data_IF_122522373379
#
_entry.id   IF_122522373379
#
_cell.length_a   1.000
_cell.length_b   1.000
_cell.length_c   1.000
_cell.angle_alpha   90.00
_cell.angle_beta   90.00
_cell.angle_gamma   90.00
#
_symmetry.space_group_name_H-M   'P 1'
#
loop_
_entity.id
_entity.type
_entity.pdbx_description
1 polymer ?
2 non-polymer ?
3 water ?
#
# COMPACT_ATOMS: atom_id res chain seq x y z
N UNK A 32 16.76 -16.06 -2.88
CA UNK A 32 18.00 -16.48 -2.18
C UNK A 32 18.22 -15.81 -0.83
N UNK A 33 18.99 -16.49 0.01
CA UNK A 33 19.29 -16.03 1.37
C UNK A 33 20.71 -15.44 1.52
N UNK A 34 21.43 -15.27 0.41
CA UNK A 34 22.79 -14.72 0.43
C UNK A 34 22.97 -13.57 -0.57
N UNK A 35 23.68 -12.50 -0.18
CA UNK A 35 23.92 -11.35 -1.06
C UNK A 35 24.53 -11.76 -2.40
N UNK A 36 23.83 -11.48 -3.51
CA UNK A 36 24.29 -11.82 -4.86
C UNK A 36 25.65 -11.18 -5.17
N UNK A 37 26.59 -11.98 -5.67
CA UNK A 37 27.92 -11.46 -6.00
C UNK A 37 27.78 -10.40 -7.09
N UNK A 38 28.79 -9.53 -7.22
CA UNK A 38 28.73 -8.50 -8.23
C UNK A 38 29.14 -9.04 -9.60
N UNK A 39 28.24 -8.91 -10.59
CA UNK A 39 28.45 -9.37 -11.96
C UNK A 39 29.27 -8.42 -12.83
N UNK A 40 30.02 -9.00 -13.77
CA UNK A 40 30.88 -8.27 -14.69
C UNK A 40 30.07 -7.26 -15.51
N UNK A 41 28.87 -7.65 -15.94
CA UNK A 41 28.01 -6.78 -16.75
C UNK A 41 26.79 -6.27 -15.99
N UNK A 42 25.71 -7.05 -16.05
CA UNK A 42 24.48 -6.70 -15.37
C UNK A 42 23.78 -7.94 -14.89
N UNK A 43 22.76 -7.74 -14.04
CA UNK A 43 21.97 -8.82 -13.47
C UNK A 43 21.02 -8.30 -12.42
N UNK A 44 19.83 -8.90 -12.39
CA UNK A 44 18.80 -8.58 -11.42
C UNK A 44 18.76 -9.81 -10.52
N UNK A 45 19.06 -9.66 -9.24
CA UNK A 45 19.04 -10.79 -8.35
C UNK A 45 17.99 -10.58 -7.26
N UNK A 46 17.69 -11.67 -6.55
CA UNK A 46 16.71 -11.61 -5.49
C UNK A 46 17.37 -11.90 -4.15
N UNK A 47 16.90 -11.24 -3.10
CA UNK A 47 17.46 -11.45 -1.76
C UNK A 47 16.29 -11.60 -0.80
N UNK A 48 16.08 -12.83 -0.34
CA UNK A 48 15.01 -13.10 0.59
C UNK A 48 15.63 -13.34 1.96
N UNK A 49 15.43 -12.38 2.84
CA UNK A 49 15.97 -12.44 4.19
C UNK A 49 15.07 -11.67 5.13
N UNK A 50 15.02 -12.07 6.40
CA UNK A 50 14.17 -11.37 7.35
C UNK A 50 14.67 -9.97 7.74
N UNK A 51 13.76 -9.18 8.28
CA UNK A 51 14.09 -7.82 8.71
C UNK A 51 14.93 -7.93 9.98
N UNK A 52 16.13 -7.40 9.93
CA UNK A 52 17.01 -7.46 11.08
C UNK A 52 18.23 -8.31 10.85
N UNK A 53 18.21 -9.17 9.84
CA UNK A 53 19.37 -10.01 9.58
C UNK A 53 20.47 -9.18 8.93
N UNK A 54 20.22 -7.88 8.73
CA UNK A 54 21.18 -6.98 8.12
C UNK A 54 21.17 -6.90 6.59
N UNK A 55 20.07 -7.32 5.97
CA UNK A 55 20.00 -7.31 4.52
C UNK A 55 20.03 -5.92 3.92
N UNK A 56 19.63 -4.94 4.71
CA UNK A 56 19.58 -3.55 4.24
C UNK A 56 20.71 -2.71 4.78
N UNK A 57 21.50 -3.29 5.68
CA UNK A 57 22.59 -2.57 6.28
C UNK A 57 23.93 -3.29 6.08
N UNK A 58 24.08 -4.42 6.77
CA UNK A 58 25.28 -5.27 6.70
C UNK A 58 25.58 -5.67 5.26
N UNK A 59 24.58 -6.14 4.53
CA UNK A 59 24.82 -6.50 3.12
C UNK A 59 25.43 -5.31 2.35
N UNK A 60 24.77 -4.15 2.37
CA UNK A 60 25.34 -3.01 1.65
C UNK A 60 26.74 -2.67 2.15
N UNK A 61 26.97 -2.81 3.46
CA UNK A 61 28.28 -2.49 4.02
C UNK A 61 29.36 -3.37 3.43
N UNK A 62 29.01 -4.62 3.11
CA UNK A 62 29.99 -5.52 2.55
C UNK A 62 30.30 -5.09 1.13
N UNK A 63 29.26 -4.78 0.36
CA UNK A 63 29.43 -4.33 -1.03
C UNK A 63 30.33 -3.11 -1.08
N UNK A 64 30.22 -2.26 -0.05
CA UNK A 64 31.01 -1.03 0.04
C UNK A 64 32.46 -1.30 0.43
N UNK A 65 32.68 -2.28 1.30
CA UNK A 65 34.03 -2.64 1.72
C UNK A 65 34.80 -3.14 0.50
N UNK A 66 34.05 -3.59 -0.51
CA UNK A 66 34.62 -4.09 -1.74
C UNK A 66 34.87 -2.97 -2.76
N UNK A 67 34.50 -1.74 -2.41
CA UNK A 67 34.72 -0.61 -3.32
C UNK A 67 33.51 -0.21 -4.16
N UNK A 68 32.40 -0.91 -4.00
CA UNK A 68 31.20 -0.56 -4.76
C UNK A 68 30.44 0.60 -4.09
N UNK A 69 29.69 1.34 -4.90
CA UNK A 69 28.86 2.44 -4.43
C UNK A 69 27.45 1.86 -4.41
N UNK A 70 26.81 1.92 -3.25
CA UNK A 70 25.51 1.32 -3.07
C UNK A 70 24.36 2.27 -2.76
N UNK A 71 23.21 1.97 -3.35
CA UNK A 71 21.98 2.74 -3.17
C UNK A 71 20.88 1.79 -2.68
N UNK A 72 20.31 2.10 -1.53
CA UNK A 72 19.25 1.28 -0.96
C UNK A 72 17.96 2.06 -0.93
N UNK A 73 16.94 1.49 -1.57
CA UNK A 73 15.64 2.10 -1.65
C UNK A 73 14.69 1.40 -0.71
N UNK A 74 13.81 2.19 -0.09
CA UNK A 74 12.82 1.69 0.87
C UNK A 74 11.55 2.55 0.82
N UNK A 75 10.38 1.94 1.10
CA UNK A 75 9.10 2.66 1.08
C UNK A 75 8.94 3.66 2.23
N UNK A 76 9.60 3.40 3.36
CA UNK A 76 9.47 4.23 4.55
C UNK A 76 10.56 5.25 4.86
N UNK A 77 10.14 6.48 5.18
CA UNK A 77 11.10 7.52 5.54
C UNK A 77 11.74 7.02 6.83
N UNK A 78 10.91 6.61 7.78
CA UNK A 78 11.40 6.12 9.07
C UNK A 78 12.45 5.04 8.93
N UNK A 79 12.16 4.02 8.12
CA UNK A 79 13.11 2.93 7.91
C UNK A 79 14.42 3.45 7.35
N UNK A 80 14.31 4.30 6.33
CA UNK A 80 15.48 4.89 5.69
C UNK A 80 16.35 5.53 6.77
N UNK A 81 15.71 6.25 7.68
CA UNK A 81 16.43 6.89 8.76
C UNK A 81 16.98 5.80 9.68
N UNK A 82 16.14 4.81 9.99
CA UNK A 82 16.57 3.70 10.83
C UNK A 82 17.87 3.05 10.36
N UNK A 83 17.99 2.81 9.05
CA UNK A 83 19.22 2.19 8.54
C UNK A 83 20.44 3.10 8.69
N UNK A 84 20.26 4.38 8.41
CA UNK A 84 21.38 5.30 8.53
C UNK A 84 21.92 5.35 9.95
N UNK A 85 21.02 5.36 10.92
CA UNK A 85 21.43 5.41 12.32
C UNK A 85 22.22 4.14 12.65
N UNK A 86 21.64 3.00 12.30
CA UNK A 86 22.27 1.73 12.58
C UNK A 86 23.68 1.68 12.00
N UNK A 87 23.80 2.09 10.75
CA UNK A 87 25.07 2.06 10.06
C UNK A 87 26.19 2.86 10.69
N UNK A 88 25.92 4.13 11.00
CA UNK A 88 26.97 4.96 11.59
C UNK A 88 27.31 4.51 13.01
N UNK A 89 26.34 3.91 13.69
CA UNK A 89 26.52 3.46 15.06
C UNK A 89 27.19 2.09 15.16
N UNK A 90 27.02 1.25 14.14
CA UNK A 90 27.62 -0.07 14.17
C UNK A 90 28.77 -0.33 13.20
N UNK A 91 28.83 0.40 12.09
CA UNK A 91 29.90 0.16 11.14
C UNK A 91 30.72 1.38 10.78
N UNK A 92 30.75 2.37 11.66
CA UNK A 92 31.53 3.57 11.40
C UNK A 92 31.40 4.06 9.96
N UNK A 93 30.16 4.20 9.52
CA UNK A 93 29.87 4.65 8.18
C UNK A 93 28.63 5.52 8.23
N UNK A 94 28.80 6.81 8.00
CA UNK A 94 27.68 7.72 8.00
C UNK A 94 27.23 7.86 6.57
N UNK A 95 26.21 7.07 6.21
CA UNK A 95 25.67 7.08 4.86
C UNK A 95 24.85 8.29 4.51
N UNK A 96 24.70 8.51 3.21
CA UNK A 96 23.91 9.61 2.67
C UNK A 96 22.49 9.15 2.88
N UNK A 97 21.63 10.04 3.31
CA UNK A 97 20.23 9.70 3.55
C UNK A 97 19.41 10.67 2.75
N UNK A 98 18.47 10.13 1.97
CA UNK A 98 17.62 10.95 1.12
C UNK A 98 16.13 10.69 1.30
N UNK A 99 15.39 11.73 1.63
CA UNK A 99 13.94 11.59 1.79
C UNK A 99 13.26 12.81 1.16
N UNK A 100 11.95 12.80 1.12
CA UNK A 100 11.24 13.93 0.53
C UNK A 100 11.44 15.21 1.32
N UNK A 101 11.72 15.09 2.61
CA UNK A 101 11.92 16.27 3.46
C UNK A 101 13.27 16.92 3.16
N UNK A 102 14.32 16.11 3.12
CA UNK A 102 15.64 16.66 2.85
C UNK A 102 16.62 15.55 2.54
N UNK A 103 17.85 15.91 2.16
CA UNK A 103 18.86 14.90 1.89
C UNK A 103 20.13 15.28 2.65
N UNK A 104 20.79 14.27 3.20
CA UNK A 104 22.02 14.47 3.94
C UNK A 104 23.09 13.78 3.12
N UNK A 105 24.13 14.51 2.76
CA UNK A 105 25.23 13.96 2.00
C UNK A 105 26.49 13.96 2.84
N UNK A 106 27.17 12.82 2.87
CA UNK A 106 28.41 12.68 3.63
C UNK A 106 29.51 12.22 2.67
N UNK A 107 29.14 12.01 1.41
CA UNK A 107 30.12 11.53 0.46
C UNK A 107 30.45 10.06 0.68
N UNK A 108 29.62 9.38 1.47
CA UNK A 108 29.82 7.97 1.74
C UNK A 108 29.42 7.14 0.53
N UNK A 109 30.00 5.95 0.38
CA UNK A 109 29.72 5.03 -0.74
C UNK A 109 28.40 4.29 -0.61
N UNK A 110 27.66 4.56 0.46
CA UNK A 110 26.37 3.94 0.70
C UNK A 110 25.35 5.06 0.81
N UNK A 111 24.22 4.89 0.14
CA UNK A 111 23.17 5.88 0.16
C UNK A 111 21.79 5.26 0.38
N UNK A 112 21.06 5.80 1.34
CA UNK A 112 19.72 5.33 1.65
C UNK A 112 18.72 6.38 1.20
N UNK A 113 17.74 5.95 0.41
CA UNK A 113 16.69 6.86 -0.06
C UNK A 113 15.34 6.17 -0.09
N UNK A 114 14.28 6.95 -0.01
CA UNK A 114 12.94 6.38 -0.11
C UNK A 114 12.67 6.27 -1.63
N UNK A 115 11.72 5.43 -2.01
CA UNK A 115 11.40 5.29 -3.42
C UNK A 115 10.87 6.60 -3.99
N UNK A 116 10.06 7.30 -3.19
CA UNK A 116 9.46 8.57 -3.59
C UNK A 116 10.48 9.65 -3.86
N UNK A 117 11.49 9.72 -3.01
CA UNK A 117 12.54 10.69 -3.19
C UNK A 117 13.37 10.33 -4.43
N UNK A 118 13.61 9.03 -4.61
CA UNK A 118 14.36 8.52 -5.76
C UNK A 118 13.70 8.97 -7.06
N UNK A 119 12.37 8.87 -7.10
CA UNK A 119 11.60 9.26 -8.27
C UNK A 119 11.63 10.78 -8.38
N UNK A 120 11.46 11.46 -7.25
CA UNK A 120 11.51 12.91 -7.23
C UNK A 120 12.81 13.33 -7.90
N UNK A 121 13.85 12.54 -7.68
CA UNK A 121 15.17 12.83 -8.23
C UNK A 121 15.33 12.47 -9.72
N UNK A 122 14.26 11.98 -10.34
CA UNK A 122 14.34 11.62 -11.75
C UNK A 122 14.77 10.19 -12.00
N UNK A 123 15.03 9.45 -10.93
CA UNK A 123 15.45 8.07 -11.08
C UNK A 123 16.94 7.87 -10.97
N UNK A 124 17.49 7.02 -11.83
CA UNK A 124 18.92 6.75 -11.80
C UNK A 124 19.72 7.84 -12.46
N UNK A 125 20.92 8.07 -11.91
CA UNK A 125 21.84 9.07 -12.44
C UNK A 125 23.09 8.32 -12.91
N UNK A 126 23.51 8.56 -14.15
CA UNK A 126 24.68 7.90 -14.69
C UNK A 126 25.91 7.87 -13.80
N UNK A 127 26.54 6.71 -13.71
CA UNK A 127 27.73 6.57 -12.90
C UNK A 127 27.56 6.88 -11.43
N UNK A 128 26.32 6.87 -10.94
CA UNK A 128 26.09 7.15 -9.53
C UNK A 128 26.26 5.89 -8.65
N UNK A 129 25.63 4.79 -9.03
CA UNK A 129 25.71 3.58 -8.21
C UNK A 129 26.08 2.30 -8.91
N UNK A 130 26.84 1.44 -8.23
CA UNK A 130 27.17 0.17 -8.83
C UNK A 130 26.06 -0.82 -8.51
N UNK A 131 25.65 -0.84 -7.24
CA UNK A 131 24.57 -1.72 -6.80
C UNK A 131 23.35 -0.90 -6.43
N UNK A 132 22.17 -1.47 -6.60
CA UNK A 132 20.94 -0.79 -6.24
C UNK A 132 20.00 -1.80 -5.67
N UNK A 133 19.75 -1.70 -4.37
CA UNK A 133 18.86 -2.63 -3.72
C UNK A 133 17.49 -2.02 -3.53
N UNK A 134 16.48 -2.77 -3.96
CA UNK A 134 15.10 -2.34 -3.79
C UNK A 134 14.52 -3.15 -2.62
N UNK A 135 14.64 -2.59 -1.42
CA UNK A 135 14.15 -3.20 -0.19
C UNK A 135 12.61 -3.20 -0.14
N UNK A 136 12.03 -4.16 0.58
CA UNK A 136 10.58 -4.33 0.72
C UNK A 136 9.96 -4.36 -0.66
N UNK A 137 10.70 -4.90 -1.62
CA UNK A 137 10.28 -4.98 -3.01
C UNK A 137 8.99 -5.75 -3.22
N UNK A 138 8.38 -6.20 -2.14
CA UNK A 138 7.14 -6.93 -2.26
C UNK A 138 5.99 -5.95 -1.97
N UNK A 139 6.36 -4.72 -1.61
CA UNK A 139 5.37 -3.69 -1.30
C UNK A 139 4.51 -3.36 -2.50
N UNK A 140 3.21 -3.19 -2.27
CA UNK A 140 2.33 -2.90 -3.37
C UNK A 140 1.69 -1.53 -3.28
N UNK A 141 2.50 -0.55 -2.89
CA UNK A 141 1.99 0.80 -2.87
C UNK A 141 2.56 1.36 -4.18
N UNK A 142 1.82 2.26 -4.81
CA UNK A 142 2.21 2.84 -6.08
C UNK A 142 3.62 3.39 -6.16
N UNK A 143 4.10 4.03 -5.09
CA UNK A 143 5.44 4.61 -5.12
C UNK A 143 6.53 3.57 -5.20
N UNK A 144 6.32 2.43 -4.56
CA UNK A 144 7.31 1.38 -4.59
C UNK A 144 7.35 0.76 -5.96
N UNK A 145 6.17 0.40 -6.47
CA UNK A 145 6.10 -0.22 -7.79
C UNK A 145 6.70 0.68 -8.86
N UNK A 146 6.29 1.94 -8.92
CA UNK A 146 6.85 2.85 -9.92
C UNK A 146 8.36 3.01 -9.76
N UNK A 147 8.80 3.20 -8.52
CA UNK A 147 10.22 3.35 -8.23
C UNK A 147 11.01 2.14 -8.72
N UNK A 148 10.49 0.96 -8.43
CA UNK A 148 11.16 -0.27 -8.84
C UNK A 148 11.19 -0.38 -10.35
N UNK A 149 10.08 -0.04 -10.99
CA UNK A 149 10.02 -0.08 -12.44
C UNK A 149 11.11 0.83 -12.98
N UNK A 150 11.23 2.00 -12.38
CA UNK A 150 12.23 2.96 -12.80
C UNK A 150 13.65 2.40 -12.74
N UNK A 151 13.98 1.74 -11.63
CA UNK A 151 15.30 1.15 -11.45
C UNK A 151 15.56 0.09 -12.51
N UNK A 152 14.58 -0.79 -12.65
CA UNK A 152 14.63 -1.88 -13.61
C UNK A 152 14.85 -1.43 -15.04
N UNK A 153 14.37 -0.23 -15.36
CA UNK A 153 14.48 0.29 -16.71
C UNK A 153 15.76 1.08 -16.97
N UNK A 154 16.18 1.88 -15.98
CA UNK A 154 17.36 2.74 -16.11
C UNK A 154 18.69 2.22 -15.57
N UNK A 155 18.64 1.24 -14.68
CA UNK A 155 19.84 0.69 -14.06
C UNK A 155 21.05 0.45 -14.97
N UNK A 156 20.88 -0.37 -16.00
CA UNK A 156 21.97 -0.69 -16.91
C UNK A 156 22.50 0.53 -17.66
N UNK A 157 21.59 1.33 -18.21
CA UNK A 157 21.99 2.53 -18.91
C UNK A 157 22.72 3.42 -17.91
N UNK A 158 22.30 3.34 -16.66
CA UNK A 158 22.89 4.14 -15.62
C UNK A 158 24.28 3.65 -15.17
N UNK A 159 24.73 2.55 -15.74
CA UNK A 159 26.04 2.05 -15.38
C UNK A 159 26.06 1.10 -14.19
N UNK A 160 24.88 0.82 -13.65
CA UNK A 160 24.77 -0.10 -12.53
C UNK A 160 25.12 -1.50 -13.03
N UNK A 161 25.84 -2.25 -12.21
CA UNK A 161 26.21 -3.60 -12.57
C UNK A 161 25.22 -4.57 -11.92
N UNK A 162 24.64 -4.16 -10.80
CA UNK A 162 23.70 -5.01 -10.07
C UNK A 162 22.48 -4.36 -9.39
N UNK A 163 21.35 -5.05 -9.52
CA UNK A 163 20.10 -4.62 -8.93
C UNK A 163 19.52 -5.76 -8.11
N UNK A 164 19.34 -5.51 -6.81
CA UNK A 164 18.81 -6.52 -5.91
C UNK A 164 17.37 -6.23 -5.49
N UNK A 165 16.54 -7.24 -5.57
CA UNK A 165 15.15 -7.11 -5.15
C UNK A 165 15.04 -7.82 -3.81
N UNK A 166 15.21 -7.04 -2.74
CA UNK A 166 15.17 -7.56 -1.39
C UNK A 166 13.80 -7.52 -0.72
N UNK A 167 13.53 -8.51 0.12
CA UNK A 167 12.28 -8.58 0.83
C UNK A 167 12.20 -9.75 1.79
N UNK A 168 11.45 -9.55 2.86
CA UNK A 168 11.26 -10.58 3.86
C UNK A 168 10.05 -11.41 3.47
N UNK A 169 9.24 -10.86 2.56
CA UNK A 169 8.02 -11.53 2.12
C UNK A 169 7.93 -11.79 0.62
N UNK A 170 8.65 -12.80 0.12
CA UNK A 170 8.62 -13.11 -1.31
C UNK A 170 7.20 -13.26 -1.85
N UNK A 171 6.98 -12.86 -3.11
CA UNK A 171 5.67 -12.97 -3.74
C UNK A 171 5.22 -14.43 -3.80
N UNK A 172 3.93 -14.65 -3.61
CA UNK A 172 3.41 -16.01 -3.65
C UNK A 172 3.50 -16.70 -2.30
N UNK A 173 3.97 -15.99 -1.28
CA UNK A 173 4.10 -16.53 0.07
C UNK A 173 2.74 -16.93 0.60
N UNK A 174 2.75 -17.80 1.59
CA UNK A 174 1.52 -18.24 2.22
C UNK A 174 1.80 -18.21 3.71
N UNK A 175 0.75 -18.10 4.53
CA UNK A 175 0.95 -18.11 5.96
C UNK A 175 1.45 -19.52 6.29
N UNK A 176 2.49 -19.62 7.10
CA UNK A 176 3.04 -20.92 7.48
C UNK A 176 2.81 -21.16 8.96
N UNK A 177 2.90 -22.42 9.40
CA UNK A 177 2.70 -22.77 10.81
C UNK A 177 3.77 -22.16 11.70
N UNK A 178 3.34 -21.64 12.84
CA UNK A 178 4.19 -21.00 13.84
C UNK A 178 4.31 -21.93 15.07
N UNK A 179 5.55 -22.16 15.56
CA UNK A 179 5.87 -23.01 16.71
C UNK A 179 5.15 -22.68 18.00
N UNK A 180 4.72 -21.43 18.14
CA UNK A 180 4.07 -20.99 19.35
C UNK A 180 2.58 -20.66 19.22
N UNK A 181 1.97 -20.94 18.07
CA UNK A 181 0.57 -20.61 17.91
C UNK A 181 -0.34 -21.78 17.56
N UNK A 182 -1.34 -22.00 18.41
CA UNK A 182 -2.30 -23.06 18.21
C UNK A 182 -3.42 -22.49 17.35
N UNK A 183 -3.60 -23.05 16.17
CA UNK A 183 -4.64 -22.56 15.29
C UNK A 183 -5.89 -23.45 15.32
N UNK A 184 -6.97 -22.90 15.87
CA UNK A 184 -8.24 -23.61 16.01
C UNK A 184 -9.28 -22.97 15.09
N UNK A 185 -9.84 -23.77 14.18
CA UNK A 185 -10.86 -23.28 13.25
C UNK A 185 -12.21 -23.07 13.93
N UNK A 186 -12.94 -22.03 13.51
CA UNK A 186 -14.25 -21.79 14.08
C UNK A 186 -15.25 -22.67 13.32
N UNK A 187 -16.27 -23.12 14.04
CA UNK A 187 -17.30 -23.95 13.43
C UNK A 187 -18.62 -23.21 13.62
N UNK A 188 -19.72 -23.85 13.25
CA UNK A 188 -21.03 -23.23 13.40
C UNK A 188 -21.43 -23.16 14.87
N UNK A 189 -21.02 -24.14 15.66
CA UNK A 189 -21.37 -24.11 17.07
C UNK A 189 -20.84 -22.83 17.72
N UNK A 190 -21.68 -22.22 18.55
CA UNK A 190 -21.30 -20.99 19.21
C UNK A 190 -22.50 -20.09 19.23
N UNK A 191 -22.73 -19.41 20.35
CA UNK A 191 -23.87 -18.51 20.45
C UNK A 191 -23.64 -17.25 19.65
N UNK A 192 -22.43 -16.71 19.74
CA UNK A 192 -22.05 -15.49 19.02
C UNK A 192 -21.78 -15.73 17.53
N UNK A 193 -22.68 -15.27 16.64
CA UNK A 193 -22.53 -15.42 15.20
C UNK A 193 -21.31 -14.62 14.72
N UNK A 194 -20.54 -15.19 13.80
CA UNK A 194 -19.33 -14.50 13.31
C UNK A 194 -18.96 -14.92 11.88
N UNK A 195 -19.26 -14.03 10.93
CA UNK A 195 -18.96 -14.24 9.51
C UNK A 195 -19.31 -15.63 8.94
N UNK A 196 -20.50 -16.13 9.26
CA UNK A 196 -20.90 -17.43 8.76
C UNK A 196 -20.53 -18.56 9.69
N UNK A 197 -19.67 -18.25 10.65
CA UNK A 197 -19.25 -19.22 11.64
C UNK A 197 -19.68 -18.65 12.99
N UNK A 198 -19.31 -19.33 14.08
CA UNK A 198 -19.70 -18.87 15.40
C UNK A 198 -18.53 -18.77 16.38
N UNK A 199 -18.68 -17.90 17.36
CA UNK A 199 -17.66 -17.74 18.38
C UNK A 199 -18.22 -18.30 19.68
N UNK A 200 -17.71 -19.45 20.14
CA UNK A 200 -18.28 -19.93 21.40
C UNK A 200 -17.83 -19.00 22.55
N UNK A 201 -18.80 -18.54 23.33
CA UNK A 201 -18.53 -17.64 24.46
C UNK A 201 -17.38 -18.16 25.32
N UNK A 202 -17.37 -19.47 25.53
CA UNK A 202 -16.37 -20.15 26.33
C UNK A 202 -14.95 -19.68 25.98
N UNK A 203 -14.70 -19.45 24.70
CA UNK A 203 -13.38 -19.04 24.20
C UNK A 203 -12.95 -17.60 24.47
N UNK A 204 -13.87 -16.77 24.95
CA UNK A 204 -13.52 -15.37 25.26
C UNK A 204 -13.83 -15.02 26.70
N UNK A 205 -14.46 -15.95 27.41
CA UNK A 205 -14.77 -15.73 28.81
C UNK A 205 -13.50 -15.95 29.63
N UNK A 206 -12.89 -14.85 30.03
CA UNK A 206 -11.67 -14.93 30.80
C UNK A 206 -10.47 -14.76 29.88
N UNK A 207 -9.51 -13.95 30.31
CA UNK A 207 -8.33 -13.73 29.49
C UNK A 207 -8.49 -12.55 28.57
N UNK A 208 -7.42 -12.23 27.84
CA UNK A 208 -7.41 -11.10 26.93
C UNK A 208 -7.40 -11.59 25.47
N UNK A 209 -8.45 -11.26 24.73
CA UNK A 209 -8.55 -11.72 23.36
C UNK A 209 -8.71 -10.57 22.36
N UNK A 210 -8.16 -10.77 21.17
CA UNK A 210 -8.23 -9.78 20.11
C UNK A 210 -9.03 -10.33 18.93
N UNK A 211 -10.17 -9.70 18.65
CA UNK A 211 -11.00 -10.13 17.52
C UNK A 211 -10.84 -9.15 16.36
N UNK A 212 -10.65 -9.68 15.15
CA UNK A 212 -10.48 -8.84 13.98
C UNK A 212 -11.75 -8.82 13.12
N UNK A 213 -12.20 -7.62 12.81
CA UNK A 213 -13.36 -7.42 11.97
C UNK A 213 -12.97 -6.48 10.83
N UNK A 214 -13.62 -6.63 9.68
CA UNK A 214 -13.31 -5.84 8.50
C UNK A 214 -13.78 -4.39 8.49
N UNK A 215 -14.94 -4.15 9.08
CA UNK A 215 -15.50 -2.80 9.09
C UNK A 215 -15.56 -2.15 10.46
N UNK A 216 -15.08 -0.92 10.52
CA UNK A 216 -15.08 -0.14 11.76
C UNK A 216 -16.46 -0.21 12.42
N UNK A 217 -17.47 -0.54 11.63
CA UNK A 217 -18.82 -0.65 12.15
C UNK A 217 -18.99 -2.04 12.77
N UNK A 218 -18.85 -3.08 11.94
CA UNK A 218 -18.99 -4.47 12.38
C UNK A 218 -18.42 -4.72 13.78
N UNK A 219 -17.46 -3.88 14.16
CA UNK A 219 -16.85 -3.96 15.48
C UNK A 219 -17.90 -3.62 16.55
N UNK A 220 -18.50 -2.45 16.43
CA UNK A 220 -19.52 -2.02 17.38
C UNK A 220 -20.61 -3.09 17.47
N UNK A 221 -20.96 -3.66 16.33
CA UNK A 221 -21.99 -4.71 16.27
C UNK A 221 -21.65 -5.90 17.17
N UNK A 222 -20.35 -6.19 17.29
CA UNK A 222 -19.88 -7.31 18.11
C UNK A 222 -19.61 -6.88 19.57
N UNK A 223 -18.78 -5.86 19.76
CA UNK A 223 -18.47 -5.38 21.11
C UNK A 223 -19.75 -5.20 21.93
N UNK A 224 -20.79 -4.71 21.26
CA UNK A 224 -22.06 -4.47 21.90
C UNK A 224 -22.80 -5.75 22.25
N UNK A 225 -22.76 -6.75 21.36
CA UNK A 225 -23.45 -8.01 21.61
C UNK A 225 -22.80 -8.76 22.77
N UNK A 226 -21.48 -8.63 22.90
CA UNK A 226 -20.74 -9.29 23.97
C UNK A 226 -20.86 -8.54 25.31
N UNK A 227 -20.96 -7.21 25.25
CA UNK A 227 -21.11 -6.42 26.47
C UNK A 227 -22.47 -6.73 27.07
N UNK A 228 -23.40 -7.06 26.19
CA UNK A 228 -24.77 -7.39 26.56
C UNK A 228 -24.87 -8.88 26.88
N UNK A 229 -23.77 -9.48 27.29
CA UNK A 229 -23.78 -10.89 27.63
C UNK A 229 -22.88 -11.13 28.84
N UNK A 230 -22.43 -10.03 29.44
CA UNK A 230 -21.55 -10.12 30.60
C UNK A 230 -20.10 -10.03 30.19
N UNK A 231 -19.82 -10.26 28.91
CA UNK A 231 -18.45 -10.21 28.43
C UNK A 231 -17.94 -8.78 28.24
N UNK A 232 -16.87 -8.42 28.94
CA UNK A 232 -16.30 -7.09 28.83
C UNK A 232 -15.59 -6.96 27.50
N UNK A 233 -16.21 -6.24 26.57
CA UNK A 233 -15.66 -6.02 25.24
C UNK A 233 -15.58 -4.55 24.90
N UNK A 234 -14.42 -4.12 24.43
CA UNK A 234 -14.18 -2.73 24.06
C UNK A 234 -13.82 -2.59 22.58
N UNK A 235 -14.76 -2.12 21.76
CA UNK A 235 -14.50 -1.95 20.33
C UNK A 235 -13.27 -1.09 20.02
N UNK A 236 -12.81 -1.12 18.77
CA UNK A 236 -11.64 -0.33 18.36
C UNK A 236 -11.40 -0.27 16.83
N UNK A 237 -11.21 0.95 16.34
CA UNK A 237 -10.99 1.22 14.92
C UNK A 237 -10.37 2.61 14.77
N UNK A 238 -9.97 2.95 13.55
CA UNK A 238 -9.35 4.24 13.27
C UNK A 238 -10.10 5.43 13.88
N UNK A 239 -9.35 6.39 14.42
CA UNK A 239 -9.96 7.55 15.04
C UNK A 239 -9.76 7.56 16.54
N UNK A 240 -10.23 6.51 17.20
CA UNK A 240 -10.12 6.38 18.64
C UNK A 240 -8.67 6.40 19.12
N UNK A 241 -8.46 6.22 20.42
CA UNK A 241 -7.11 6.23 20.99
C UNK A 241 -6.75 4.87 21.63
N UNK A 242 -5.45 4.61 21.76
CA UNK A 242 -4.95 3.36 22.34
C UNK A 242 -5.43 3.21 23.78
N UNK A 243 -5.55 4.34 24.47
CA UNK A 243 -5.98 4.37 25.86
C UNK A 243 -7.29 3.62 26.08
N UNK A 244 -8.21 3.66 25.10
CA UNK A 244 -9.50 3.00 25.22
C UNK A 244 -9.34 1.48 25.39
N UNK A 245 -8.09 1.03 25.52
CA UNK A 245 -7.79 -0.38 25.69
C UNK A 245 -7.05 -0.58 27.01
N UNK A 246 -7.74 -1.08 28.04
CA UNK A 246 -7.05 -1.28 29.32
C UNK A 246 -5.89 -2.25 29.10
N UNK A 247 -4.81 -2.05 29.84
CA UNK A 247 -3.64 -2.90 29.68
C UNK A 247 -3.64 -4.06 30.67
N UNK A 248 -4.71 -4.17 31.46
CA UNK A 248 -4.81 -5.23 32.46
C UNK A 248 -6.26 -5.71 32.56
N UNK A 249 -6.45 -6.86 33.21
CA UNK A 249 -7.79 -7.39 33.38
C UNK A 249 -8.37 -7.98 32.11
N UNK A 250 -9.20 -9.02 32.28
CA UNK A 250 -9.84 -9.66 31.15
C UNK A 250 -10.48 -8.64 30.23
N UNK A 251 -10.48 -8.94 28.95
CA UNK A 251 -11.06 -8.04 27.97
C UNK A 251 -11.03 -8.66 26.58
N UNK A 252 -12.02 -8.30 25.77
CA UNK A 252 -12.11 -8.79 24.41
C UNK A 252 -12.11 -7.54 23.53
N UNK A 253 -10.99 -7.33 22.84
CA UNK A 253 -10.86 -6.17 21.97
C UNK A 253 -11.26 -6.51 20.52
N UNK A 254 -12.33 -5.87 20.05
CA UNK A 254 -12.85 -6.06 18.69
C UNK A 254 -12.42 -4.87 17.85
N UNK A 255 -11.38 -5.06 17.05
CA UNK A 255 -10.81 -3.99 16.24
C UNK A 255 -10.63 -4.24 14.75
N UNK A 256 -10.15 -3.19 14.05
CA UNK A 256 -9.84 -3.27 12.62
C UNK A 256 -8.33 -3.21 12.54
N UNK A 257 -7.78 -3.38 11.35
CA UNK A 257 -6.33 -3.35 11.16
C UNK A 257 -5.67 -2.08 11.65
N UNK A 258 -6.49 -1.16 12.17
CA UNK A 258 -5.96 0.10 12.69
C UNK A 258 -4.99 -0.19 13.82
N UNK A 259 -5.17 -1.33 14.48
CA UNK A 259 -4.29 -1.71 15.57
C UNK A 259 -2.87 -1.91 15.03
N UNK A 260 -1.88 -1.36 15.72
CA UNK A 260 -0.48 -1.47 15.30
C UNK A 260 0.03 -2.88 15.05
N UNK A 261 1.24 -2.99 14.51
CA UNK A 261 1.87 -4.28 14.25
C UNK A 261 2.97 -4.52 15.30
N UNK A 262 3.51 -3.41 15.81
CA UNK A 262 4.55 -3.48 16.82
C UNK A 262 4.04 -3.15 18.22
N UNK A 263 2.74 -2.83 18.34
CA UNK A 263 2.11 -2.50 19.62
C UNK A 263 2.23 -3.68 20.61
N UNK A 264 2.21 -3.42 21.91
CA UNK A 264 2.34 -4.50 22.89
C UNK A 264 1.25 -5.55 22.67
N UNK A 265 1.65 -6.71 22.17
CA UNK A 265 0.71 -7.79 21.92
C UNK A 265 0.20 -8.38 23.21
N UNK A 266 0.94 -9.37 23.73
CA UNK A 266 0.55 -10.03 24.97
C UNK A 266 -0.94 -10.40 24.93
N UNK A 267 -1.39 -10.94 23.79
CA UNK A 267 -2.77 -11.39 23.62
C UNK A 267 -2.79 -12.87 23.81
N UNK A 268 -3.90 -13.43 24.29
CA UNK A 268 -4.00 -14.87 24.52
C UNK A 268 -4.51 -15.60 23.29
N UNK A 269 -5.46 -14.98 22.59
CA UNK A 269 -5.99 -15.57 21.38
C UNK A 269 -6.42 -14.44 20.49
N UNK A 270 -6.40 -14.69 19.19
CA UNK A 270 -6.82 -13.71 18.21
C UNK A 270 -7.83 -14.44 17.35
N UNK A 271 -8.98 -13.81 17.13
CA UNK A 271 -10.02 -14.36 16.27
C UNK A 271 -9.95 -13.52 14.99
N UNK A 272 -9.72 -14.17 13.86
CA UNK A 272 -9.62 -13.45 12.59
C UNK A 272 -10.84 -13.64 11.71
N UNK A 273 -11.41 -12.56 11.19
CA UNK A 273 -12.57 -12.68 10.30
C UNK A 273 -12.13 -13.15 8.91
N UNK A 274 -10.83 -13.07 8.64
CA UNK A 274 -10.23 -13.48 7.38
C UNK A 274 -10.66 -12.67 6.16
N UNK A 275 -10.91 -11.38 6.36
CA UNK A 275 -11.33 -10.51 5.28
C UNK A 275 -10.77 -9.12 5.60
N UNK A 276 -10.38 -8.37 4.58
CA UNK A 276 -9.84 -7.04 4.80
C UNK A 276 -10.45 -6.05 3.82
N UNK A 277 -10.30 -4.77 4.08
CA UNK A 277 -10.83 -3.74 3.18
C UNK A 277 -9.66 -3.20 2.40
N UNK A 278 -9.82 -3.13 1.09
CA UNK A 278 -8.75 -2.62 0.25
C UNK A 278 -9.28 -1.83 -0.96
N UNK A 279 -8.44 -0.97 -1.49
CA UNK A 279 -8.79 -0.14 -2.63
C UNK A 279 -8.91 -1.01 -3.88
N UNK A 280 -10.01 -0.85 -4.62
CA UNK A 280 -10.22 -1.62 -5.85
C UNK A 280 -10.92 -0.87 -6.97
N UNK A 281 -10.55 -1.20 -8.19
CA UNK A 281 -11.13 -0.57 -9.36
C UNK A 281 -12.22 -1.46 -9.94
N UNK A 282 -13.36 -0.83 -10.22
CA UNK A 282 -14.50 -1.51 -10.77
C UNK A 282 -14.91 -0.81 -12.06
N UNK A 283 -14.95 -1.57 -13.15
CA UNK A 283 -15.35 -1.03 -14.44
C UNK A 283 -16.85 -1.17 -14.55
N UNK A 284 -17.52 -0.47 -13.64
CA UNK A 284 -18.98 -0.47 -13.52
C UNK A 284 -19.74 0.27 -14.61
N UNK A 285 -19.03 0.81 -15.60
CA UNK A 285 -19.65 1.51 -16.70
C UNK A 285 -20.78 2.45 -16.25
N UNK A 286 -20.48 3.33 -15.30
CA UNK A 286 -21.50 4.22 -14.78
C UNK A 286 -20.93 5.59 -14.44
N UNK A 287 -20.35 6.29 -15.43
CA UNK A 287 -20.19 5.90 -16.84
C UNK A 287 -18.97 5.08 -17.19
N UNK A 288 -17.91 5.24 -16.39
CA UNK A 288 -16.64 4.56 -16.63
C UNK A 288 -16.23 3.58 -15.55
N UNK A 289 -15.33 4.01 -14.68
CA UNK A 289 -14.85 3.15 -13.62
C UNK A 289 -15.11 3.70 -12.21
N UNK A 290 -14.93 2.86 -11.21
CA UNK A 290 -15.13 3.24 -9.81
C UNK A 290 -13.92 2.79 -8.99
N UNK A 291 -13.40 3.69 -8.16
CA UNK A 291 -12.26 3.35 -7.32
C UNK A 291 -12.66 3.61 -5.90
N UNK A 292 -13.05 2.54 -5.23
CA UNK A 292 -13.49 2.60 -3.85
C UNK A 292 -12.75 1.54 -3.05
N UNK A 293 -13.19 1.33 -1.82
CA UNK A 293 -12.58 0.33 -0.95
C UNK A 293 -13.56 -0.83 -0.82
N UNK A 294 -13.08 -2.03 -1.13
CA UNK A 294 -13.92 -3.21 -1.07
C UNK A 294 -13.36 -4.20 -0.06
N UNK A 295 -14.15 -5.22 0.27
CA UNK A 295 -13.67 -6.23 1.21
C UNK A 295 -13.26 -7.44 0.37
N UNK A 296 -11.98 -7.77 0.46
CA UNK A 296 -11.43 -8.89 -0.29
C UNK A 296 -11.01 -9.97 0.69
N UNK A 297 -10.84 -11.19 0.20
CA UNK A 297 -10.41 -12.22 1.14
C UNK A 297 -9.02 -11.80 1.59
N UNK A 298 -8.70 -12.10 2.84
CA UNK A 298 -7.42 -11.76 3.43
C UNK A 298 -6.28 -12.51 2.73
N UNK A 299 -5.10 -11.91 2.70
CA UNK A 299 -3.98 -12.58 2.06
C UNK A 299 -2.97 -13.03 3.12
N UNK A 300 -1.97 -13.78 2.68
CA UNK A 300 -0.96 -14.33 3.58
C UNK A 300 -0.33 -13.30 4.53
N UNK A 301 0.12 -12.19 3.97
CA UNK A 301 0.75 -11.16 4.79
C UNK A 301 -0.19 -10.69 5.89
N UNK A 302 -1.45 -10.47 5.52
CA UNK A 302 -2.44 -10.03 6.48
C UNK A 302 -2.66 -11.09 7.56
N UNK A 303 -2.87 -12.32 7.12
CA UNK A 303 -3.12 -13.42 8.06
C UNK A 303 -2.01 -13.56 9.08
N UNK A 304 -0.76 -13.47 8.65
CA UNK A 304 0.39 -13.59 9.55
C UNK A 304 0.49 -12.47 10.56
N UNK A 305 0.17 -11.26 10.13
CA UNK A 305 0.24 -10.09 10.99
C UNK A 305 -0.78 -10.09 12.11
N UNK A 306 -1.98 -10.56 11.82
CA UNK A 306 -3.05 -10.61 12.81
C UNK A 306 -2.77 -11.75 13.76
N UNK A 307 -2.36 -12.87 13.20
CA UNK A 307 -2.04 -14.05 14.00
C UNK A 307 -0.87 -13.73 14.92
N UNK A 308 0.08 -12.95 14.41
CA UNK A 308 1.25 -12.58 15.18
C UNK A 308 0.97 -11.76 16.41
N UNK A 309 -0.27 -11.28 16.55
CA UNK A 309 -0.64 -10.49 17.72
C UNK A 309 -0.85 -11.35 18.96
N UNK A 310 -0.50 -12.63 18.85
CA UNK A 310 -0.64 -13.54 19.97
C UNK A 310 0.57 -14.44 20.00
N UNK A 311 0.77 -15.11 21.13
CA UNK A 311 1.88 -16.03 21.32
C UNK A 311 3.22 -15.33 21.46
N UNK A 312 3.23 -14.13 22.04
CA UNK A 312 4.50 -13.45 22.23
C UNK A 312 4.98 -13.76 23.64
N UNK A 313 6.05 -14.56 23.73
CA UNK A 313 6.60 -14.91 25.03
C UNK A 313 5.76 -15.95 25.74
N UNK A 314 4.90 -16.60 24.97
CA UNK A 314 4.04 -17.62 25.52
C UNK A 314 3.33 -18.28 24.35
N UNK A 315 2.47 -19.26 24.61
CA UNK A 315 1.79 -19.90 23.51
C UNK A 315 0.47 -19.19 23.19
N UNK A 316 0.23 -18.94 21.91
CA UNK A 316 -0.98 -18.26 21.53
C UNK A 316 -2.03 -19.11 20.85
N UNK A 317 -3.25 -18.56 20.78
CA UNK A 317 -4.37 -19.23 20.14
C UNK A 317 -4.79 -18.38 18.95
N UNK A 318 -5.08 -19.03 17.84
CA UNK A 318 -5.52 -18.34 16.63
C UNK A 318 -6.75 -19.02 16.06
N UNK A 319 -7.89 -18.34 16.16
CA UNK A 319 -9.15 -18.85 15.62
C UNK A 319 -9.49 -18.05 14.37
N UNK A 320 -9.91 -18.79 13.34
CA UNK A 320 -10.22 -18.20 12.04
C UNK A 320 -11.53 -18.72 11.47
N UNK A 321 -12.12 -17.96 10.56
CA UNK A 321 -13.36 -18.34 9.92
C UNK A 321 -13.01 -19.04 8.61
N UNK A 322 -11.88 -18.68 8.03
CA UNK A 322 -11.44 -19.26 6.77
C UNK A 322 -9.98 -19.70 6.78
N UNK A 323 -9.70 -20.90 6.27
CA UNK A 323 -8.33 -21.40 6.23
C UNK A 323 -7.61 -20.88 4.99
N UNK A 324 -8.28 -21.03 3.85
CA UNK A 324 -7.72 -20.57 2.60
C UNK A 324 -7.46 -19.07 2.61
N UNK A 325 -6.37 -18.67 1.98
CA UNK A 325 -5.98 -17.28 1.90
C UNK A 325 -5.34 -17.04 0.55
N UNK A 326 -5.35 -15.80 0.09
CA UNK A 326 -4.72 -15.49 -1.16
C UNK A 326 -3.24 -15.35 -0.83
N UNK A 327 -2.37 -15.94 -1.65
CA UNK A 327 -0.93 -15.84 -1.40
C UNK A 327 -0.60 -14.36 -1.45
N UNK A 328 0.56 -13.96 -0.94
CA UNK A 328 0.92 -12.57 -0.97
C UNK A 328 1.32 -12.18 -2.38
N UNK A 329 1.72 -10.92 -2.53
CA UNK A 329 2.19 -10.43 -3.80
C UNK A 329 1.20 -10.25 -4.94
N UNK A 330 0.02 -9.74 -4.64
CA UNK A 330 -0.96 -9.50 -5.68
C UNK A 330 -1.55 -8.12 -5.43
N UNK A 331 -1.72 -7.33 -6.49
CA UNK A 331 -2.32 -6.04 -6.28
C UNK A 331 -3.36 -5.69 -7.30
N UNK A 332 -4.21 -4.76 -6.91
CA UNK A 332 -5.31 -4.32 -7.75
C UNK A 332 -4.85 -3.41 -8.89
N UNK A 333 -5.68 -3.37 -9.93
CA UNK A 333 -5.44 -2.54 -11.09
C UNK A 333 -5.40 -1.06 -10.71
N UNK A 334 -6.17 -0.71 -9.68
CA UNK A 334 -6.22 0.67 -9.21
C UNK A 334 -4.88 1.22 -8.74
N UNK A 335 -3.93 0.34 -8.45
CA UNK A 335 -2.63 0.83 -8.02
C UNK A 335 -1.89 1.31 -9.27
N UNK A 336 -2.17 0.64 -10.39
CA UNK A 336 -1.61 0.99 -11.68
C UNK A 336 -2.06 2.41 -11.98
N UNK A 337 -3.35 2.64 -11.76
CA UNK A 337 -3.97 3.95 -11.98
C UNK A 337 -3.20 4.94 -11.09
N UNK A 338 -3.01 4.55 -9.84
CA UNK A 338 -2.29 5.34 -8.84
C UNK A 338 -0.87 5.68 -9.32
N UNK A 339 -0.27 4.80 -10.11
CA UNK A 339 1.07 5.05 -10.61
C UNK A 339 1.07 6.12 -11.69
N UNK A 340 0.09 6.08 -12.59
CA UNK A 340 0.01 7.09 -13.64
C UNK A 340 -0.37 8.42 -13.01
N UNK A 341 -1.29 8.36 -12.06
CA UNK A 341 -1.70 9.55 -11.39
C UNK A 341 -0.49 10.28 -10.78
N UNK A 342 0.39 9.50 -10.14
CA UNK A 342 1.59 10.02 -9.50
C UNK A 342 2.62 10.52 -10.47
N UNK A 343 2.79 9.82 -11.59
CA UNK A 343 3.75 10.25 -12.58
C UNK A 343 3.34 11.60 -13.14
N UNK A 344 2.03 11.80 -13.24
CA UNK A 344 1.50 13.04 -13.75
C UNK A 344 1.50 14.14 -12.70
N UNK A 345 1.28 13.76 -11.44
CA UNK A 345 1.21 14.74 -10.37
C UNK A 345 2.53 15.20 -9.77
N UNK A 346 3.49 14.30 -9.61
CA UNK A 346 4.74 14.68 -8.98
C UNK A 346 6.02 14.52 -9.79
N UNK A 347 6.08 13.51 -10.64
CA UNK A 347 7.34 13.27 -11.33
C UNK A 347 7.52 13.77 -12.74
N UNK A 348 6.60 14.62 -13.19
CA UNK A 348 6.67 15.18 -14.54
C UNK A 348 6.93 14.06 -15.54
N UNK A 349 6.07 13.05 -15.48
CA UNK A 349 6.17 11.91 -16.37
C UNK A 349 4.94 11.76 -17.25
N UNK A 350 5.15 11.64 -18.55
CA UNK A 350 4.04 11.44 -19.46
C UNK A 350 3.52 10.04 -19.20
N UNK A 351 2.23 9.82 -19.42
CA UNK A 351 1.66 8.48 -19.22
C UNK A 351 2.47 7.41 -19.95
N UNK A 352 3.08 7.79 -21.08
CA UNK A 352 3.89 6.85 -21.87
C UNK A 352 5.19 6.47 -21.15
N UNK A 353 5.81 7.44 -20.50
CA UNK A 353 7.03 7.20 -19.75
C UNK A 353 6.71 6.26 -18.58
N UNK A 354 5.62 6.55 -17.86
CA UNK A 354 5.20 5.72 -16.73
C UNK A 354 5.13 4.26 -17.21
N UNK A 355 4.45 4.04 -18.34
CA UNK A 355 4.30 2.71 -18.92
C UNK A 355 5.63 1.99 -19.13
N UNK A 356 6.62 2.67 -19.71
CA UNK A 356 7.93 2.06 -19.91
C UNK A 356 8.42 1.54 -18.56
N UNK A 357 8.27 2.36 -17.54
CA UNK A 357 8.71 2.00 -16.19
C UNK A 357 7.89 0.87 -15.59
N UNK A 358 6.57 0.94 -15.72
CA UNK A 358 5.72 -0.10 -15.18
C UNK A 358 5.83 -1.41 -15.94
N UNK A 359 6.22 -1.33 -17.21
CA UNK A 359 6.37 -2.50 -18.04
C UNK A 359 7.62 -3.25 -17.55
N UNK A 360 8.66 -2.49 -17.23
CA UNK A 360 9.90 -3.07 -16.75
C UNK A 360 9.62 -3.85 -15.48
N UNK A 361 8.60 -3.41 -14.76
CA UNK A 361 8.22 -4.07 -13.53
C UNK A 361 7.41 -5.36 -13.75
N UNK A 362 6.60 -5.38 -14.81
CA UNK A 362 5.79 -6.55 -15.09
C UNK A 362 6.53 -7.66 -15.81
N UNK A 363 7.62 -7.30 -16.46
CA UNK A 363 8.42 -8.29 -17.18
C UNK A 363 9.45 -8.93 -16.26
N UNK A 364 9.66 -8.32 -15.10
CA UNK A 364 10.63 -8.85 -14.15
C UNK A 364 9.97 -9.88 -13.23
N UNK A 365 10.40 -11.14 -13.36
CA UNK A 365 9.84 -12.19 -12.50
C UNK A 365 10.30 -12.06 -11.05
N UNK A 366 9.44 -12.43 -10.12
CA UNK A 366 9.81 -12.35 -8.72
C UNK A 366 9.22 -11.19 -7.96
N UNK A 367 8.49 -10.34 -8.66
CA UNK A 367 7.86 -9.19 -8.04
C UNK A 367 6.35 -9.39 -8.03
N UNK A 368 5.65 -8.60 -7.21
CA UNK A 368 4.20 -8.72 -7.14
C UNK A 368 3.62 -8.64 -8.54
N UNK A 369 2.43 -9.22 -8.71
CA UNK A 369 1.78 -9.21 -10.02
C UNK A 369 0.42 -8.53 -10.00
N UNK A 370 -0.10 -8.26 -11.19
CA UNK A 370 -1.38 -7.60 -11.34
C UNK A 370 -1.85 -7.79 -12.78
N UNK A 371 -3.14 -7.58 -13.05
CA UNK A 371 -3.59 -7.71 -14.43
C UNK A 371 -2.88 -6.60 -15.25
N UNK A 372 -2.53 -6.92 -16.50
CA UNK A 372 -1.85 -5.95 -17.35
C UNK A 372 -2.89 -4.99 -17.91
N UNK A 373 -2.92 -3.79 -17.35
CA UNK A 373 -3.86 -2.76 -17.74
C UNK A 373 -3.06 -1.49 -18.07
N UNK A 374 -1.81 -1.69 -18.46
CA UNK A 374 -0.93 -0.58 -18.79
C UNK A 374 -1.46 0.26 -19.94
N UNK A 375 -1.78 -0.39 -21.05
CA UNK A 375 -2.28 0.33 -22.21
C UNK A 375 -3.50 1.16 -21.84
N UNK A 376 -4.43 0.53 -21.14
CA UNK A 376 -5.65 1.19 -20.72
C UNK A 376 -5.44 2.45 -19.90
N UNK A 377 -4.79 2.32 -18.76
CA UNK A 377 -4.54 3.47 -17.92
C UNK A 377 -3.74 4.54 -18.66
N UNK A 378 -2.75 4.13 -19.45
CA UNK A 378 -1.96 5.09 -20.20
C UNK A 378 -2.89 5.96 -21.04
N UNK A 379 -3.68 5.30 -21.89
CA UNK A 379 -4.59 6.01 -22.77
C UNK A 379 -5.56 6.89 -22.02
N UNK A 380 -5.85 6.52 -20.76
CA UNK A 380 -6.77 7.28 -19.93
C UNK A 380 -6.21 8.61 -19.50
N UNK A 381 -5.02 8.60 -18.94
CA UNK A 381 -4.39 9.81 -18.46
C UNK A 381 -3.94 10.72 -19.59
N UNK A 382 -3.62 10.13 -20.73
CA UNK A 382 -3.16 10.88 -21.87
C UNK A 382 -4.24 11.86 -22.27
N UNK A 383 -5.49 11.42 -22.17
CA UNK A 383 -6.60 12.27 -22.54
C UNK A 383 -6.91 13.32 -21.49
N UNK A 384 -6.29 13.22 -20.32
CA UNK A 384 -6.55 14.17 -19.27
C UNK A 384 -5.57 15.34 -19.37
N UNK A 385 -5.82 16.18 -20.36
CA UNK A 385 -4.97 17.32 -20.65
C UNK A 385 -5.45 18.67 -20.11
N UNK A 386 -4.52 19.62 -20.03
CA UNK A 386 -4.84 20.96 -19.56
C UNK A 386 -5.53 20.88 -18.20
N UNK A 387 -4.82 20.32 -17.23
CA UNK A 387 -5.38 20.20 -15.89
C UNK A 387 -5.12 21.53 -15.20
N UNK A 388 -6.02 21.94 -14.32
CA UNK A 388 -5.85 23.19 -13.60
C UNK A 388 -4.67 23.06 -12.65
N UNK A 389 -3.67 23.91 -12.83
CA UNK A 389 -2.46 23.92 -12.01
C UNK A 389 -2.77 24.20 -10.56
N UNK A 390 -3.59 25.22 -10.30
CA UNK A 390 -3.89 25.53 -8.94
C UNK A 390 -4.65 24.38 -8.28
N UNK A 391 -5.59 23.77 -8.98
CA UNK A 391 -6.33 22.64 -8.37
C UNK A 391 -5.38 21.50 -8.05
N UNK A 392 -4.55 21.15 -9.01
CA UNK A 392 -3.58 20.07 -8.83
C UNK A 392 -2.67 20.36 -7.64
N UNK A 393 -2.09 21.55 -7.63
CA UNK A 393 -1.21 21.92 -6.54
C UNK A 393 -1.94 21.79 -5.21
N UNK A 394 -3.23 22.07 -5.22
CA UNK A 394 -4.05 21.95 -4.01
C UNK A 394 -4.22 20.49 -3.63
N UNK A 395 -4.46 19.60 -4.59
CA UNK A 395 -4.64 18.18 -4.24
C UNK A 395 -3.32 17.53 -3.86
N UNK A 396 -2.24 17.91 -4.53
CA UNK A 396 -0.93 17.35 -4.22
C UNK A 396 -0.64 17.54 -2.73
N UNK A 397 -0.42 18.78 -2.32
CA UNK A 397 -0.13 19.05 -0.92
C UNK A 397 -1.25 18.65 0.03
N UNK A 398 -2.49 18.59 -0.44
CA UNK A 398 -3.59 18.15 0.43
C UNK A 398 -3.26 16.75 0.95
N UNK A 399 -2.55 15.98 0.12
CA UNK A 399 -2.13 14.64 0.51
C UNK A 399 -3.01 13.45 0.16
N UNK A 400 -4.27 13.67 -0.19
CA UNK A 400 -5.18 12.56 -0.52
C UNK A 400 -4.77 11.76 -1.77
N UNK A 401 -5.32 10.55 -1.90
CA UNK A 401 -5.00 9.68 -3.04
C UNK A 401 -5.50 10.26 -4.35
N UNK A 402 -4.87 9.83 -5.44
CA UNK A 402 -5.28 10.28 -6.76
C UNK A 402 -5.44 11.79 -6.88
N UNK A 403 -4.44 12.56 -6.45
CA UNK A 403 -4.57 14.01 -6.56
C UNK A 403 -4.84 14.50 -7.99
N UNK A 404 -4.27 13.80 -8.98
CA UNK A 404 -4.44 14.18 -10.36
C UNK A 404 -5.88 13.96 -10.83
N UNK A 405 -6.48 12.83 -10.48
CA UNK A 405 -7.86 12.57 -10.89
C UNK A 405 -8.84 13.45 -10.13
N UNK A 406 -8.53 13.78 -8.89
CA UNK A 406 -9.41 14.64 -8.12
C UNK A 406 -9.34 16.03 -8.73
N UNK A 407 -8.11 16.47 -8.97
CA UNK A 407 -7.89 17.78 -9.55
C UNK A 407 -8.48 17.89 -10.96
N UNK A 408 -8.42 16.80 -11.73
CA UNK A 408 -8.94 16.84 -13.09
C UNK A 408 -10.46 16.88 -13.10
N UNK A 409 -11.08 16.11 -12.23
CA UNK A 409 -12.53 16.10 -12.15
C UNK A 409 -13.00 17.49 -11.74
N UNK A 410 -12.18 18.15 -10.94
CA UNK A 410 -12.47 19.49 -10.45
C UNK A 410 -12.29 20.50 -11.57
N UNK A 411 -11.21 20.35 -12.34
CA UNK A 411 -10.93 21.23 -13.45
C UNK A 411 -12.12 21.18 -14.38
N UNK A 412 -12.55 19.95 -14.68
CA UNK A 412 -13.69 19.73 -15.55
C UNK A 412 -14.92 20.41 -14.95
N UNK A 413 -15.10 20.25 -13.64
CA UNK A 413 -16.25 20.84 -12.94
C UNK A 413 -16.29 22.35 -13.05
N UNK A 414 -15.23 23.00 -12.61
CA UNK A 414 -15.14 24.44 -12.65
C UNK A 414 -15.41 24.96 -14.07
N UNK A 415 -14.71 24.40 -15.03
CA UNK A 415 -14.89 24.81 -16.42
C UNK A 415 -16.32 24.70 -16.91
N UNK A 416 -17.11 23.84 -16.26
CA UNK A 416 -18.51 23.64 -16.62
C UNK A 416 -19.39 24.27 -15.55
N UNK A 417 -18.74 25.02 -14.66
CA UNK A 417 -19.42 25.72 -13.56
C UNK A 417 -20.28 24.74 -12.76
N UNK A 418 -19.95 23.46 -12.89
CA UNK A 418 -20.70 22.41 -12.20
C UNK A 418 -20.11 22.11 -10.83
N UNK A 419 -20.93 21.56 -9.93
CA UNK A 419 -20.42 21.24 -8.60
C UNK A 419 -19.75 19.86 -8.63
N UNK A 420 -19.02 19.53 -7.56
CA UNK A 420 -18.32 18.24 -7.43
C UNK A 420 -19.36 17.11 -7.29
N UNK A 421 -18.90 15.86 -7.27
CA UNK A 421 -19.80 14.72 -7.13
C UNK A 421 -20.39 14.74 -5.72
N UNK A 422 -19.68 15.41 -4.83
CA UNK A 422 -20.09 15.55 -3.43
C UNK A 422 -19.27 16.68 -2.85
N UNK A 423 -19.64 17.15 -1.66
CA UNK A 423 -18.89 18.21 -1.02
C UNK A 423 -18.04 17.63 0.09
N UNK A 424 -17.64 16.37 -0.10
CA UNK A 424 -16.80 15.67 0.87
C UNK A 424 -15.43 16.35 0.82
N UNK A 425 -14.66 16.21 1.90
CA UNK A 425 -13.34 16.83 2.00
C UNK A 425 -12.50 16.66 0.74
N UNK A 426 -12.75 15.56 0.03
CA UNK A 426 -12.05 15.24 -1.20
C UNK A 426 -12.04 16.42 -2.18
N UNK A 427 -13.19 17.06 -2.32
CA UNK A 427 -13.36 18.18 -3.24
C UNK A 427 -13.17 19.57 -2.61
N UNK A 428 -12.48 19.63 -1.46
CA UNK A 428 -12.26 20.90 -0.75
C UNK A 428 -11.66 22.02 -1.61
N UNK A 429 -10.92 21.65 -2.65
CA UNK A 429 -10.31 22.66 -3.51
C UNK A 429 -11.38 23.44 -4.29
N UNK A 430 -12.63 22.97 -4.22
CA UNK A 430 -13.72 23.66 -4.92
C UNK A 430 -14.64 24.41 -3.96
N UNK A 431 -14.34 24.37 -2.67
CA UNK A 431 -15.18 25.04 -1.68
C UNK A 431 -15.45 26.54 -1.91
N UNK A 432 -14.44 27.28 -2.33
CA UNK A 432 -14.58 28.72 -2.55
C UNK A 432 -15.47 29.15 -3.73
N UNK A 433 -15.75 28.23 -4.64
CA UNK A 433 -16.59 28.52 -5.80
C UNK A 433 -17.97 27.92 -5.59
N UNK A 434 -18.13 27.23 -4.46
CA UNK A 434 -19.38 26.58 -4.13
C UNK A 434 -20.61 27.38 -4.63
N UNK A 435 -20.65 28.70 -4.34
CA UNK A 435 -21.76 29.55 -4.78
C UNK A 435 -22.01 29.53 -6.28
N UNK A 436 -20.96 29.77 -7.07
CA UNK A 436 -21.08 29.80 -8.52
C UNK A 436 -21.11 28.46 -9.23
N UNK A 437 -21.47 27.39 -8.51
CA UNK A 437 -21.50 26.08 -9.15
C UNK A 437 -22.89 25.49 -9.07
N UNK A 438 -23.53 25.39 -10.24
CA UNK A 438 -24.88 24.87 -10.35
C UNK A 438 -24.98 23.81 -11.44
N UNK A 439 -26.11 23.12 -11.49
CA UNK A 439 -26.32 22.09 -12.49
C UNK A 439 -25.68 20.76 -12.14
N UNK A 440 -25.97 19.70 -12.91
CA UNK A 440 -25.42 18.37 -12.66
C UNK A 440 -23.90 18.33 -12.77
N UNK A 441 -23.30 17.35 -12.11
CA UNK A 441 -21.84 17.17 -12.12
C UNK A 441 -21.42 16.31 -13.30
N UNK A 442 -20.50 16.83 -14.15
CA UNK A 442 -20.01 16.11 -15.31
C UNK A 442 -19.04 15.02 -14.83
N UNK A 443 -19.61 13.90 -14.43
CA UNK A 443 -18.84 12.78 -13.91
C UNK A 443 -17.87 12.11 -14.87
N UNK A 444 -16.59 12.23 -14.58
CA UNK A 444 -15.55 11.62 -15.40
C UNK A 444 -15.35 10.20 -14.91
N UNK A 445 -15.60 10.00 -13.63
CA UNK A 445 -15.45 8.70 -12.97
C UNK A 445 -15.84 8.86 -11.51
N UNK A 446 -15.95 7.72 -10.81
CA UNK A 446 -16.34 7.69 -9.41
C UNK A 446 -15.21 7.41 -8.45
N UNK A 447 -14.91 8.39 -7.62
CA UNK A 447 -13.84 8.25 -6.63
C UNK A 447 -14.44 8.30 -5.24
N UNK A 448 -15.58 7.64 -5.07
CA UNK A 448 -16.23 7.64 -3.77
C UNK A 448 -17.71 7.91 -3.86
N UNK A 449 -18.28 8.47 -2.81
CA UNK A 449 -19.70 8.76 -2.79
C UNK A 449 -20.06 9.89 -3.76
N UNK A 450 -21.00 9.64 -4.65
CA UNK A 450 -21.44 10.64 -5.60
C UNK A 450 -22.87 10.99 -5.24
N UNK A 451 -23.05 12.13 -4.59
CA UNK A 451 -24.37 12.58 -4.18
C UNK A 451 -25.05 13.40 -5.26
N UNK A 452 -24.51 14.57 -5.54
CA UNK A 452 -25.07 15.47 -6.55
C UNK A 452 -25.51 14.72 -7.81
N UNK A 453 -26.43 15.32 -8.57
CA UNK A 453 -26.93 14.72 -9.81
C UNK A 453 -25.80 14.72 -10.81
N UNK A 454 -25.84 13.78 -11.76
CA UNK A 454 -24.77 13.64 -12.73
C UNK A 454 -25.16 13.53 -14.22
N UNK A 455 -24.35 14.14 -15.08
CA UNK A 455 -24.55 14.08 -16.52
C UNK A 455 -23.41 13.25 -17.12
N UNK A 456 -23.70 12.47 -18.16
CA UNK A 456 -22.69 11.63 -18.80
C UNK A 456 -22.39 12.07 -20.22
N UNK A 457 -22.42 13.38 -20.45
CA UNK A 457 -22.20 13.90 -21.79
C UNK A 457 -20.90 14.67 -21.98
N UNK A 458 -20.01 14.64 -20.99
CA UNK A 458 -18.77 15.37 -21.12
C UNK A 458 -17.75 14.67 -22.04
N UNK A 459 -17.10 15.43 -22.93
CA UNK A 459 -16.13 14.87 -23.86
C UNK A 459 -15.11 13.95 -23.17
N UNK A 460 -14.66 14.35 -21.99
CA UNK A 460 -13.67 13.55 -21.31
C UNK A 460 -14.30 12.27 -20.81
N UNK A 461 -15.53 12.34 -20.34
CA UNK A 461 -16.23 11.15 -19.90
C UNK A 461 -16.33 10.18 -21.07
N UNK A 462 -16.67 10.73 -22.23
CA UNK A 462 -16.82 9.96 -23.48
C UNK A 462 -15.48 9.42 -23.92
N UNK A 463 -14.43 10.17 -23.61
CA UNK A 463 -13.07 9.76 -23.95
C UNK A 463 -12.64 8.54 -23.15
N UNK A 464 -12.95 8.53 -21.85
CA UNK A 464 -12.57 7.42 -21.00
C UNK A 464 -13.41 6.20 -21.35
N UNK A 465 -14.70 6.42 -21.57
CA UNK A 465 -15.61 5.34 -21.92
C UNK A 465 -15.03 4.56 -23.10
N UNK A 466 -14.53 5.30 -24.07
CA UNK A 466 -13.95 4.73 -25.27
C UNK A 466 -12.66 3.99 -24.97
N UNK A 467 -11.90 4.49 -23.98
CA UNK A 467 -10.64 3.85 -23.60
C UNK A 467 -10.93 2.43 -23.13
N UNK A 468 -12.10 2.25 -22.52
CA UNK A 468 -12.51 0.95 -22.03
C UNK A 468 -12.92 0.04 -23.17
N UNK A 469 -13.56 0.61 -24.18
CA UNK A 469 -14.02 -0.14 -25.34
C UNK A 469 -12.84 -0.47 -26.25
N UNK A 470 -11.84 0.38 -26.29
CA UNK A 470 -10.70 0.12 -27.15
C UNK A 470 -9.81 -1.00 -26.64
N UNK A 471 -10.13 -1.50 -25.46
CA UNK A 471 -9.33 -2.56 -24.84
C UNK A 471 -9.89 -3.98 -24.93
N UNK A 472 -9.06 -4.94 -25.35
CA UNK A 472 -9.52 -6.33 -25.43
C UNK A 472 -9.38 -7.11 -24.13
N UNK A 473 -9.00 -6.42 -23.05
CA UNK A 473 -8.85 -7.04 -21.75
C UNK A 473 -9.59 -6.22 -20.69
N UNK A 474 -10.17 -5.08 -21.10
CA UNK A 474 -10.91 -4.22 -20.16
C UNK A 474 -12.43 -4.44 -20.23
N UNK A 475 -13.03 -4.15 -21.38
CA UNK A 475 -14.47 -4.33 -21.55
C UNK A 475 -14.82 -4.53 -23.03
X LIG B 1 12.98 10.27 17.80
X LIG B 1 13.04 9.12 16.84
X LIG B 1 12.50 9.57 15.51
X LIG B 1 14.45 8.65 16.70
X LIG B 1 12.04 7.83 17.45
X LIG B 1 11.47 6.86 16.61
X LIG B 1 11.67 7.88 18.79
X LIG B 1 10.72 7.00 19.30
X LIG B 1 10.15 6.06 18.45
X LIG B 1 10.52 5.98 17.11
X LIG B 1 10.03 4.92 16.46
X LIG B 1 10.28 4.37 15.27
X LIG B 1 9.63 3.18 15.04
X LIG B 1 9.93 2.41 13.91
X LIG B 1 11.23 4.83 14.35
X LIG B 1 11.53 4.06 13.23
X LIG B 1 10.89 2.84 13.01
X LIG B 1 11.27 1.95 12.00
X LIG B 1 12.56 1.42 11.97
X LIG B 1 13.58 1.91 12.79
X LIG B 1 14.85 1.34 12.77
X LIG B 1 12.85 0.34 11.14
X LIG B 1 14.11 -0.24 11.13
X LIG B 1 15.13 0.25 11.93
X LIG B 1 16.39 -0.17 11.79
X LIG B 1 16.79 -1.22 11.08
X LIG B 1 18.15 -1.48 10.95
X LIG B 1 18.61 -2.55 10.18
X LIG B 1 17.70 -3.38 9.53
X LIG B 1 18.24 -4.74 8.56
X LIG B 1 19.17 -4.26 7.48
X LIG B 1 17.05 -5.40 7.93
X LIG B 1 18.97 -5.72 9.41
X LIG B 1 16.34 -3.13 9.65
X LIG B 1 15.89 -2.07 10.41
X LIG B 1 10.30 1.44 11.15
X LIG B 1 9.89 0.11 11.30
X LIG B 1 8.80 -0.38 10.60
X LIG B 1 9.58 2.25 10.26
X LIG B 1 8.49 1.76 9.56
X LIG B 1 8.07 0.44 9.73
X LIG B 1 6.90 -0.05 9.32
X LIG B 1 5.96 0.42 8.51
X LIG B 1 6.04 1.59 7.76
X LIG B 1 4.85 -0.41 8.36
X LIG B 1 3.82 -0.08 7.49
X LIG B 1 3.90 1.09 6.75
X LIG B 1 5.01 1.92 6.88
X LIG B 1 5.08 3.35 5.87
X LIG B 1 5.13 4.57 6.73
X LIG B 1 3.86 3.41 5.00
X LIG B 1 6.30 3.29 4.99
#
# INVERSE_FOLDING_TARGET
MASMTGGQQMGVDFVPVESMETTMRSPVFTDNSSPPAVPQAFQVAHLHAPTGSGKSTKVPAAYAAQGYKVLVLNPSVAATLGFGAYMSKAHGVDPNIRTGVRTITTGAPITYSTYGKFLADGGCSGGAYDIIMCDECHSTDSTTILGIGTVLDQAETAGARLVVLATATPPGSVTVPHPNIEEIALSNTGEIPFYGKAIPIETIKGGRHLIFCHSKKKCDELAAKLSALGIHAVAYYRGLDVSVIPASGNVVVVATDALMTGFTGDFDSVIDCNTCVTQTVDFSLDPTFTIETTTMPQDAVSRSQRRGRTSRGRRGIYRFVTPGERPSGMFDSSVLCECYDAGCAWYELTPAETSVRLRAYLNTPGLPVCQDHLEFWESVFTGLTHIDAHFLSQTKQAGDNFPYLVAYQATVCARAQAPPPSWDQMWKCLTRLKPTLHGPTPLLYRLGAVQNEVTLTHPITKYIMACMSADLEVVTHHHHHH
BHT O43 S39 O44 O45 C32 C26 C38 C33 C27 C23 N20 C17 C12 C6 C11 C5 C2 C1 C4 C10 C16 C9 C15 C19 N22 C25 C30 C36 C42 S49 O51 O52 O50 C37 C31 C3 C8 C14 C7 C13 C18 N21 C24 C28 C29 C35 C40 C34 S41 O47 O48 O46
#
